data_IF_418728603186
#
_entry.id   IF_418728603186
#
_cell.length_a   1.000
_cell.length_b   1.000
_cell.length_c   1.000
_cell.angle_alpha   90.00
_cell.angle_beta   90.00
_cell.angle_gamma   90.00
#
_symmetry.space_group_name_H-M   'P 1'
#
loop_
_entity.id
_entity.type
_entity.pdbx_description
1 polymer ?
#
# COMPACT_ATOMS: atom_id res chain seq x y z
N UNK A 1 -8.17 -17.75 0.32
CA UNK A 1 -7.05 -18.33 -0.70
C UNK A 1 -6.03 -18.63 -0.34
N UNK A 2 -5.14 -19.47 -1.36
CA UNK A 2 -3.75 -19.60 -0.79
C UNK A 2 -2.93 -18.36 -0.80
N UNK A 3 -2.09 -18.35 0.83
CA UNK A 3 -0.96 -17.29 0.75
C UNK A 3 -0.24 -17.08 -0.42
N UNK A 4 -0.07 -17.49 -1.55
CA UNK A 4 0.85 -18.13 -2.32
C UNK A 4 0.81 -18.76 -3.24
N UNK A 5 1.75 -18.81 -3.94
CA UNK A 5 1.23 -20.30 -5.32
C UNK A 5 1.98 -21.41 -4.93
N UNK A 6 0.84 -22.29 -4.79
CA UNK A 6 1.27 -23.93 -4.10
C UNK A 6 1.58 -23.86 -2.23
N UNK A 7 0.93 -22.99 -1.94
CA UNK A 7 0.61 -22.99 -0.24
C UNK A 7 -0.93 -23.51 0.08
N UNK A 8 -0.41 -24.68 0.92
CA UNK A 8 -1.70 -24.87 1.80
C UNK A 8 -2.10 -24.43 2.87
N UNK A 9 -1.47 -22.73 3.17
CA UNK A 9 -2.15 -22.35 4.23
C UNK A 9 -2.75 -21.14 3.48
N UNK A 10 -3.62 -20.85 4.01
CA UNK A 10 -4.60 -20.59 3.29
C UNK A 10 -5.17 -18.74 4.41
N UNK A 11 -5.47 -17.61 3.87
CA UNK A 11 -6.43 -16.59 4.36
C UNK A 11 -7.46 -15.71 3.82
N UNK A 12 -8.75 -15.29 4.69
CA UNK A 12 -9.77 -14.77 3.73
C UNK A 12 -9.23 -14.40 2.86
N UNK A 13 -10.44 -14.09 1.66
CA UNK A 13 -10.16 -13.48 0.43
C UNK A 13 -10.54 -11.90 0.50
N UNK A 14 -10.78 -11.38 1.04
CA UNK A 14 -11.52 -10.02 1.45
C UNK A 14 -11.78 -9.91 2.82
N UNK A 15 -11.21 -8.86 3.56
CA UNK A 15 -11.31 -8.14 4.86
C UNK A 15 -12.00 -6.94 4.83
N UNK A 16 -12.88 -6.70 6.02
CA UNK A 16 -13.78 -5.29 5.97
C UNK A 16 -12.67 -4.42 5.97
N UNK A 17 -11.87 -4.39 6.45
CA UNK A 17 -10.52 -3.56 6.61
C UNK A 17 -10.79 -2.46 7.75
N UNK A 18 -10.04 -1.99 8.27
CA UNK A 18 -10.65 -0.74 9.47
C UNK A 18 -11.33 0.49 9.27
N UNK A 19 -11.61 1.17 9.94
CA UNK A 19 -12.55 2.49 10.19
C UNK A 19 -11.71 3.60 11.24
N UNK A 20 -12.21 4.78 10.73
CA UNK A 20 -11.69 5.91 11.60
C UNK A 20 -12.32 5.76 12.88
N UNK A 21 -11.15 5.82 14.08
CA UNK A 21 -11.68 6.04 15.25
C UNK A 21 -12.44 7.60 15.89
N UNK A 22 -12.27 8.02 15.04
CA UNK A 22 -12.94 9.55 15.20
C UNK A 22 -13.62 9.97 13.91
N UNK A 23 -13.39 9.62 12.57
CA UNK A 23 -13.89 10.38 11.28
C UNK A 23 -15.19 8.93 11.44
N UNK A 24 -14.74 7.99 11.48
CA UNK A 24 -15.73 6.74 11.51
C UNK A 24 -15.81 6.53 9.23
N UNK A 25 -14.70 7.08 8.71
CA UNK A 25 -14.14 6.71 7.65
C UNK A 25 -13.78 5.50 7.39
N UNK A 26 -14.49 4.51 6.85
CA UNK A 26 -14.38 3.51 6.24
C UNK A 26 -12.62 3.39 5.37
N UNK A 27 -11.97 2.49 5.53
CA UNK A 27 -10.10 2.38 4.85
C UNK A 27 -10.42 2.34 3.56
N UNK A 28 -11.17 1.65 3.09
CA UNK A 28 -11.49 1.11 1.64
C UNK A 28 -12.05 2.39 0.65
N UNK A 29 -13.04 3.22 1.57
CA UNK A 29 -12.94 4.97 1.01
C UNK A 29 -11.62 5.56 1.08
N UNK A 30 -11.36 5.82 2.16
CA UNK A 30 -9.77 6.51 2.44
C UNK A 30 -8.97 6.12 1.26
N UNK A 31 -8.53 4.63 1.12
CA UNK A 31 -7.52 4.29 0.08
C UNK A 31 -7.93 4.67 -1.14
N UNK A 32 -8.89 4.43 -1.31
CA UNK A 32 -9.45 4.78 -3.12
C UNK A 32 -9.33 6.57 -3.51
N UNK A 33 -9.66 7.41 -2.22
CA UNK A 33 -9.94 9.10 -2.15
C UNK A 33 -8.02 9.23 -2.89
N UNK A 34 -7.19 8.31 -1.89
CA UNK A 34 -5.49 8.67 -2.11
C UNK A 34 -5.39 8.29 -3.07
N UNK A 35 -5.43 7.07 -3.84
CA UNK A 35 -5.14 6.12 -5.28
C UNK A 35 -5.83 7.30 -6.39
N UNK A 36 -6.86 7.60 -6.34
CA UNK A 36 -7.66 8.13 -7.30
C UNK A 36 -6.66 9.63 -7.77
N UNK A 37 -6.01 10.05 -6.71
CA UNK A 37 -5.42 11.77 -6.44
C UNK A 37 -3.77 11.05 -6.84
N UNK A 38 -3.53 10.02 -6.34
CA UNK A 38 -2.17 9.35 -6.86
C UNK A 38 -1.94 9.19 -8.08
N UNK A 39 -3.05 8.39 -8.82
CA UNK A 39 -3.57 8.10 -10.01
C UNK A 39 -2.85 9.97 -10.72
N UNK A 40 -4.01 10.88 -10.70
CA UNK A 40 -3.50 11.94 -11.67
C UNK A 40 -2.22 12.43 -11.40
N UNK A 41 -1.48 12.44 -10.04
CA UNK A 41 -0.25 12.79 -9.85
C UNK A 41 0.68 12.04 -10.69
N UNK A 42 0.44 10.79 -10.73
CA UNK A 42 1.35 10.25 -11.54
C UNK A 42 1.58 10.18 -13.06
N UNK A 43 -0.30 10.39 -13.51
CA UNK A 43 -0.05 10.64 -15.21
C UNK A 43 0.55 12.06 -15.24
N UNK A 44 0.05 13.05 -14.66
CA UNK A 44 0.55 14.14 -14.58
C UNK A 44 2.71 14.19 -14.75
N UNK A 45 3.01 13.14 -14.19
CA UNK A 45 4.64 12.99 -13.95
C UNK A 45 5.20 11.84 -15.34
N UNK A 46 3.92 11.50 -16.30
CA UNK A 46 4.39 10.98 -17.38
C UNK A 46 4.08 9.61 -17.45
N UNK A 47 3.91 9.35 -16.41
CA UNK A 47 3.66 7.55 -15.97
C UNK A 47 1.91 6.79 -16.29
N UNK A 48 2.31 5.76 -17.22
CA UNK A 48 1.26 4.90 -17.53
C UNK A 48 0.54 4.14 -16.46
N UNK A 49 -0.51 4.31 -15.90
CA UNK A 49 -1.24 4.10 -14.76
C UNK A 49 -2.44 3.29 -14.59
N UNK A 50 -2.55 2.16 -14.38
CA UNK A 50 -3.69 0.64 -14.16
C UNK A 50 -4.49 0.80 -12.67
N UNK A 51 -5.57 1.37 -12.75
CA UNK A 51 -6.37 1.58 -11.48
C UNK A 51 -6.53 -0.11 -11.03
N UNK A 52 -6.59 -0.77 -10.13
CA UNK A 52 -7.25 -2.05 -9.59
C UNK A 52 -8.63 -2.13 -9.69
N UNK A 53 -8.68 -1.15 -8.71
CA UNK A 53 -10.79 -0.59 -8.83
C UNK A 53 -10.55 1.15 -9.09
N UNK A 54 -11.59 1.44 -9.35
CA UNK A 54 -12.02 2.77 -9.50
C UNK A 54 -13.05 3.20 -8.43
N UNK A 55 -14.00 2.25 -8.02
CA UNK A 55 -15.27 1.86 -7.14
C UNK A 55 -14.93 1.51 -5.80
N UNK A 56 -15.79 1.82 -5.05
CA UNK A 56 -15.86 1.40 -3.51
C UNK A 56 -16.22 -0.04 -3.72
N UNK A 57 -17.49 -0.71 -4.62
CA UNK A 57 -18.40 -1.77 -4.23
C UNK A 57 -17.77 -2.60 -5.41
N UNK A 58 -16.64 -3.88 -4.76
CA UNK A 58 -15.32 -4.14 -6.07
C UNK A 58 -15.45 -5.56 -4.94
N UNK A 59 -16.30 -6.65 -5.25
CA UNK A 59 -15.43 -7.79 -4.63
C UNK A 59 -14.09 -8.04 -5.03
N UNK A 60 -13.11 -7.99 -5.26
CA UNK A 60 -11.81 -8.67 -5.59
C UNK A 60 -10.91 -8.61 -4.81
N UNK A 61 -10.45 -10.66 -4.80
CA UNK A 61 -9.28 -10.84 -3.51
C UNK A 61 -8.39 -10.24 -3.92
N UNK A 62 -6.80 -10.40 -2.76
CA UNK A 62 -5.73 -10.20 -2.76
C UNK A 62 -5.11 -10.75 -3.98
N UNK A 63 -5.53 -12.06 -4.42
CA UNK A 63 -4.94 -12.87 -5.77
C UNK A 63 -5.45 -11.94 -7.13
N UNK A 64 -6.33 -11.64 -6.95
CA UNK A 64 -6.76 -10.93 -8.43
C UNK A 64 -6.38 -9.61 -8.81
N UNK A 65 -6.38 -9.12 -7.09
CA UNK A 65 -5.73 -7.54 -7.58
C UNK A 65 -3.48 -7.98 -8.05
N UNK A 66 -3.57 -8.89 -7.71
CA UNK A 66 -2.25 -8.62 -7.70
C UNK A 66 -2.30 -9.60 -9.27
N UNK A 67 -3.19 -10.02 -9.76
CA UNK A 67 -2.71 -10.87 -11.31
C UNK A 67 -3.16 -9.69 -12.01
N UNK A 68 -3.86 -8.55 -11.74
CA UNK A 68 -3.44 -7.24 -12.24
C UNK A 68 -2.80 -6.81 -12.73
N UNK A 69 -1.66 -6.76 -11.96
CA UNK A 69 -0.24 -5.76 -11.70
C UNK A 69 0.65 -6.58 -12.95
N UNK A 70 0.40 -7.82 -12.55
CA UNK A 70 1.10 -9.14 -13.40
C UNK A 70 1.00 -9.21 -15.06
N UNK A 71 -0.82 -8.73 -14.91
CA UNK A 71 -0.87 -8.95 -16.98
C UNK A 71 -0.37 -7.58 -17.07
N UNK A 72 -0.73 -6.34 -16.87
CA UNK A 72 0.03 -5.41 -17.60
C UNK A 72 1.45 -5.61 -17.16
N UNK A 73 1.88 -6.20 -16.66
CA UNK A 73 3.91 -6.24 -16.51
C UNK A 73 3.97 -5.12 -16.09
N UNK A 74 3.41 -4.76 -14.95
CA UNK A 74 3.84 -3.27 -14.55
C UNK A 74 4.90 -3.21 -13.35
N UNK A 75 6.06 -2.07 -13.86
CA UNK A 75 7.12 -1.83 -13.04
C UNK A 75 7.11 -1.92 -11.87
N UNK A 76 5.59 -1.22 -11.02
CA UNK A 76 5.98 -1.16 -9.57
C UNK A 76 4.70 -1.48 -9.30
N UNK A 77 3.47 -2.15 -8.23
CA UNK A 77 2.34 -1.72 -7.61
C UNK A 77 2.53 -1.25 -6.29
N UNK A 78 1.77 -0.08 -6.63
CA UNK A 78 1.62 0.11 -5.00
C UNK A 78 0.26 0.19 -4.60
N UNK A 79 0.32 -0.90 -3.32
CA UNK A 79 -0.99 -0.97 -2.76
C UNK A 79 -1.38 0.03 -1.36
N UNK A 80 -2.26 1.07 -1.39
CA UNK A 80 -2.79 1.82 -0.57
C UNK A 80 -3.57 1.12 0.46
N UNK A 81 -2.60 1.82 1.72
CA UNK A 81 -3.88 1.22 2.97
C UNK A 81 -3.55 2.44 4.39
N UNK A 82 -4.27 1.51 5.37
CA UNK A 82 -4.19 2.51 6.11
C UNK A 82 -4.44 1.91 7.58
N UNK A 83 -3.27 1.80 8.43
CA UNK A 83 -3.36 0.27 9.54
C UNK A 83 -4.35 1.16 10.54
N UNK A 84 -4.27 -0.07 11.52
CA UNK A 84 -5.21 0.08 12.55
C UNK A 84 -4.16 -0.74 13.59
N UNK A 85 -4.27 -0.34 15.43
CA UNK A 85 -3.46 -1.36 15.86
C UNK A 85 -4.35 -0.99 17.09
N UNK A 86 -4.41 -2.06 18.68
CA UNK A 86 -4.89 -2.23 19.90
C UNK A 86 -4.68 -1.14 20.41
N UNK A 87 -4.05 0.18 20.62
CA UNK A 87 -3.57 1.13 21.08
C UNK A 87 -4.03 2.46 20.09
N UNK A 88 -4.67 3.29 20.58
CA UNK A 88 -4.47 4.86 19.91
C UNK A 88 -3.24 5.83 20.09
N UNK A 89 -2.29 5.28 20.98
CA UNK A 89 -1.13 5.59 20.87
C UNK A 89 -0.07 5.26 19.76
N UNK A 90 -0.57 4.44 19.35
CA UNK A 90 0.35 3.77 18.08
C UNK A 90 -0.08 5.11 16.84
N UNK A 91 1.46 5.42 16.21
CA UNK A 91 0.76 6.45 15.15
C UNK A 91 2.18 6.37 14.43
N UNK A 92 2.22 6.77 12.88
CA UNK A 92 3.63 6.98 11.88
C UNK A 92 3.13 6.05 10.83
N UNK A 93 3.75 5.77 9.66
CA UNK A 93 4.07 5.53 8.50
C UNK A 93 4.81 4.12 8.66
N UNK A 94 4.25 3.09 7.87
CA UNK A 94 5.53 2.22 7.39
C UNK A 94 4.91 1.78 6.16
N UNK A 95 5.84 0.81 5.52
CA UNK A 95 5.53 -0.16 4.73
C UNK A 95 5.79 -1.18 4.54
N UNK A 96 5.15 -2.43 3.35
CA UNK A 96 5.36 -4.07 3.41
C UNK A 96 5.80 -4.30 2.77
N UNK A 97 7.15 -5.50 2.54
CA UNK A 97 7.80 -5.78 1.63
C UNK A 97 7.54 -6.93 2.02
N UNK A 98 8.10 -8.10 0.71
CA UNK A 98 8.46 -9.58 0.85
C UNK A 98 9.92 -9.16 1.75
N UNK A 99 10.09 -10.70 2.45
CA UNK A 99 11.41 -10.89 3.10
C UNK A 99 12.28 -11.70 2.49
N UNK A 100 13.48 -11.21 2.48
CA UNK A 100 14.77 -11.84 1.48
C UNK A 100 14.62 -13.46 1.45
N UNK A 101 13.94 -14.26 1.88
CA UNK A 101 13.87 -15.14 1.75
C UNK A 101 12.63 -16.06 1.45
N UNK A 102 11.63 -14.81 0.75
CA UNK A 102 10.50 -15.43 0.28
C UNK A 102 10.51 -16.06 -0.79
N UNK A 103 9.97 -17.23 -1.09
CA UNK A 103 10.21 -18.48 -1.79
C UNK A 103 8.79 -18.55 -3.18
N UNK A 104 7.74 -17.49 -2.89
CA UNK A 104 7.10 -17.40 -3.81
C UNK A 104 7.39 -16.08 -4.70
N UNK A 105 8.47 -15.18 -4.53
CA UNK A 105 8.59 -14.09 -5.83
C UNK A 105 10.58 -14.42 -6.08
N UNK A 106 10.70 -14.13 -7.10
CA UNK A 106 11.95 -14.23 -8.22
C UNK A 106 13.12 -13.23 -6.59
N UNK A 107 14.15 -13.62 -6.84
CA UNK A 107 15.00 -12.50 -5.84
C UNK A 107 15.12 -11.41 -6.47
N UNK A 108 14.92 -11.00 -7.53
CA UNK A 108 15.41 -9.97 -8.33
C UNK A 108 14.00 -9.35 -7.91
N UNK A 109 12.70 -9.67 -7.65
CA UNK A 109 11.45 -8.91 -7.35
C UNK A 109 11.39 -8.81 -6.02
N UNK A 110 11.85 -9.43 -5.17
CA UNK A 110 11.93 -9.04 -3.50
C UNK A 110 13.38 -8.30 -3.35
N UNK A 111 14.21 -8.01 -4.33
CA UNK A 111 15.69 -6.66 -4.09
C UNK A 111 14.55 -5.56 -4.56
N UNK A 112 14.47 -5.63 -5.64
CA UNK A 112 13.34 -4.68 -6.41
C UNK A 112 12.15 -3.85 -5.17
N UNK A 113 10.84 -4.73 -4.53
CA UNK A 113 9.74 -4.51 -3.80
C UNK A 113 10.68 -3.63 -2.84
N UNK A 114 11.48 -4.30 -1.98
CA UNK A 114 12.34 -4.01 -0.67
C UNK A 114 12.99 -2.19 -1.08
N UNK A 115 13.44 -1.99 -2.33
CA UNK A 115 14.22 -0.49 -2.64
C UNK A 115 12.65 -0.35 -2.81
N UNK A 116 11.98 -0.48 -3.48
CA UNK A 116 10.62 0.52 -3.88
C UNK A 116 10.16 1.09 -2.46
N UNK A 117 9.06 0.16 -1.77
CA UNK A 117 9.43 0.26 -0.26
C UNK A 117 9.97 1.14 0.80
N UNK A 118 11.46 0.94 0.57
CA UNK A 118 12.01 2.07 1.39
C UNK A 118 11.89 3.53 1.14
N UNK A 119 12.29 3.83 -0.57
CA UNK A 119 12.13 4.61 -1.13
C UNK A 119 10.75 5.64 -0.64
N UNK A 120 9.71 4.98 -1.47
CA UNK A 120 8.20 4.97 -1.01
C UNK A 120 8.21 6.00 0.39
N UNK A 121 8.92 4.90 1.47
CA UNK A 121 8.57 5.32 3.05
C UNK A 121 8.96 6.65 3.53
N UNK A 122 10.44 6.60 2.80
CA UNK A 122 11.30 8.04 3.12
C UNK A 122 10.61 8.88 2.51
N UNK A 123 10.27 9.47 1.25
CA UNK A 123 9.38 10.13 0.56
C UNK A 123 8.15 11.06 1.17
N UNK A 124 7.65 9.87 1.46
CA UNK A 124 5.88 10.03 2.52
C UNK A 124 6.43 10.93 3.79
N UNK A 125 7.46 10.12 4.02
CA UNK A 125 7.41 10.52 5.78
C UNK A 125 7.97 11.89 5.80
N UNK A 126 9.05 11.86 4.90
CA UNK A 126 10.04 13.37 4.84
C UNK A 126 8.38 14.78 3.95
N UNK A 127 7.46 14.36 3.42
CA UNK A 127 6.21 15.10 2.79
C UNK A 127 5.48 15.56 4.15
N UNK A 128 4.57 14.54 5.01
CA UNK A 128 3.56 14.11 5.43
C UNK A 128 4.55 14.57 6.97
N UNK A 129 5.25 14.60 7.36
CA UNK A 129 6.03 14.68 8.36
C UNK A 129 5.55 13.62 9.58
N UNK A 130 5.08 12.60 9.12
CA UNK A 130 4.89 11.34 9.69
C UNK A 130 5.85 10.55 10.75
N UNK A 131 5.94 10.16 11.33
CA UNK A 131 6.79 9.30 11.74
C UNK A 131 6.84 7.60 10.81
N UNK A 132 8.52 8.04 10.61
CA UNK A 132 9.00 6.42 9.97
C UNK A 132 8.74 5.11 10.45
N UNK A 133 8.04 4.70 10.55
CA UNK A 133 8.40 3.46 11.53
C UNK A 133 8.98 2.10 10.40
N UNK A 134 9.75 2.48 9.60
CA UNK A 134 10.16 1.57 8.81
C UNK A 134 9.45 0.58 7.50
N UNK A 135 10.20 -0.64 7.02
CA UNK A 135 9.82 -1.70 6.13
C UNK A 135 9.56 -2.29 7.20
N UNK A 136 8.17 -3.06 7.16
CA UNK A 136 7.88 -4.46 7.68
C UNK A 136 8.23 -5.44 6.58
N UNK A 137 9.33 -6.29 6.88
CA UNK A 137 8.90 -7.69 6.18
C UNK A 137 8.45 -8.92 6.19
N UNK A 138 8.07 -9.45 5.41
CA UNK A 138 6.99 -10.33 5.10
C UNK A 138 6.59 -11.26 4.04
N UNK A 139 6.54 -12.65 4.74
CA UNK A 139 5.73 -13.81 4.15
C UNK A 139 4.47 -14.25 3.71
N UNK A 140 4.16 -13.51 4.70
CA UNK A 140 2.72 -13.72 4.75
C UNK A 140 1.40 -12.83 3.93
N UNK A 141 1.89 -12.10 3.34
CA UNK A 141 1.24 -11.09 2.44
C UNK A 141 0.29 -11.93 1.13
N UNK A 142 -0.34 -12.39 0.98
CA UNK A 142 -1.49 -13.04 -0.48
C UNK A 142 -0.77 -11.63 -1.15
N UNK A 143 -1.47 -10.61 -1.34
CA UNK A 143 -1.27 -9.69 -1.97
C UNK A 143 -0.15 -9.19 -2.54
N UNK A 144 1.21 -9.67 -1.98
CA UNK A 144 2.57 -9.66 -1.97
C UNK A 144 3.10 -10.73 -2.75
N UNK A 145 2.93 -12.19 -2.06
CA UNK A 145 3.29 -13.25 -2.90
C UNK A 145 2.44 -13.56 -4.27
N UNK A 146 1.61 -13.64 -4.57
CA UNK A 146 1.07 -13.64 -5.72
C UNK A 146 1.81 -12.14 -6.99
N UNK A 147 2.35 -11.52 -6.52
CA UNK A 147 3.03 -10.76 -7.39
C UNK A 147 4.25 -11.19 -8.04
N UNK A 148 4.12 -10.79 -9.56
CA UNK A 148 5.19 -11.33 -10.42
C UNK A 148 6.42 -10.17 -10.88
N UNK A 149 5.64 -8.70 -10.29
CA UNK A 149 6.24 -7.30 -10.21
C UNK A 149 6.78 -6.69 -9.19
N UNK A 150 7.75 -6.04 -9.04
CA UNK A 150 8.13 -5.17 -7.65
C UNK A 150 6.50 -4.25 -7.03
N UNK A 151 6.65 -5.00 -5.25
CA UNK A 151 5.71 -4.24 -4.78
C UNK A 151 5.37 -4.05 -3.82
N UNK A 152 4.66 -3.02 -3.10
CA UNK A 152 4.75 -2.19 -2.06
C UNK A 152 3.23 -1.87 -1.15
N UNK A 153 3.43 -2.32 0.24
CA UNK A 153 1.80 -2.31 0.71
C UNK A 153 2.64 -0.67 1.43
N UNK A 154 1.63 0.58 0.95
CA UNK A 154 1.85 1.75 2.01
C UNK A 154 0.95 1.61 3.10
N UNK A 155 1.29 1.44 3.89
CA UNK A 155 0.70 1.95 5.34
C UNK A 155 0.70 3.38 5.73
N UNK A 156 -0.33 4.53 5.31
CA UNK A 156 -0.24 5.98 5.43
C UNK A 156 -0.21 6.50 6.73
N UNK A 157 -0.54 5.65 8.17
CA UNK A 157 -1.06 5.88 9.13
C UNK A 157 -1.76 4.95 10.01
N UNK A 158 -2.15 5.43 11.07
CA UNK A 158 -3.03 4.76 12.03
C UNK A 158 -4.80 5.45 12.06
N UNK A 159 -5.43 4.34 11.63
CA UNK A 159 -7.01 4.85 12.02
C UNK A 159 -7.33 4.59 13.22
N UNK A 160 -6.83 4.20 13.96
CA UNK A 160 -7.43 4.07 15.38
C UNK A 160 -6.41 5.27 16.51
N UNK A 161 -5.63 5.91 15.54
CA UNK A 161 -4.97 7.00 16.08
C UNK A 161 -6.00 8.09 16.19
N UNK A 162 -6.67 8.93 16.65
CA UNK A 162 -7.71 10.43 16.54
C UNK A 162 -6.70 11.33 16.20
N UNK A 163 -5.61 11.55 16.25
CA UNK A 163 -4.53 12.66 15.44
C UNK A 163 -4.55 12.00 13.90
N UNK A 164 -3.96 11.15 13.96
CA UNK A 164 -3.89 10.51 12.61
C UNK A 164 -5.29 9.90 11.58
N UNK A 165 -6.17 9.71 12.20
CA UNK A 165 -6.92 9.47 11.40
C UNK A 165 -7.82 10.66 10.91
N UNK A 166 -8.02 12.35 11.74
CA UNK A 166 -8.41 13.37 11.34
C UNK A 166 -7.53 13.64 10.20
N UNK A 167 -6.56 13.66 10.38
CA UNK A 167 -5.02 14.49 9.42
C UNK A 167 -5.72 13.36 8.04
N UNK A 168 -5.91 12.11 7.86
CA UNK A 168 -6.14 11.47 6.73
C UNK A 168 -7.14 11.77 5.81
N UNK A 169 -8.37 11.63 6.54
CA UNK A 169 -9.63 12.47 6.60
C UNK A 169 -9.29 13.64 5.34
N UNK A 170 -8.23 14.71 5.71
CA UNK A 170 -8.25 16.21 5.02
C UNK A 170 -7.64 16.14 3.95
N UNK A 171 -8.03 16.64 2.69
CA UNK A 171 -7.77 16.32 1.70
C UNK A 171 -6.02 17.05 1.29
N UNK A 172 -5.53 18.33 2.27
CA UNK A 172 -4.93 18.85 2.18
C UNK A 172 -3.57 18.21 2.99
N UNK A 173 -3.90 16.74 3.47
CA UNK A 173 -2.97 15.87 4.18
C UNK A 173 -2.78 14.60 2.99
N UNK A 174 -4.12 14.28 2.76
CA UNK A 174 -3.96 13.55 1.25
C UNK A 174 -3.07 14.22 -0.04
N UNK A 175 -2.54 15.25 -0.33
CA UNK A 175 -2.10 15.60 -1.13
C UNK A 175 -0.87 15.43 -0.69
N UNK A 176 -0.26 15.71 0.42
CA UNK A 176 0.95 15.45 1.21
C UNK A 176 1.56 14.30 1.19
N UNK A 177 0.54 13.46 1.23
CA UNK A 177 0.59 11.54 1.08
C UNK A 177 0.84 11.43 -0.45
N UNK A 178 0.28 11.64 -1.22
CA UNK A 178 0.20 11.53 -3.09
C UNK A 178 1.63 11.98 -3.35
N UNK A 179 1.95 13.32 -3.00
CA UNK A 179 3.47 14.19 -3.42
C UNK A 179 4.50 13.12 -2.92
N UNK A 180 4.24 12.37 -1.63
CA UNK A 180 5.33 11.70 -1.19
C UNK A 180 5.56 10.58 -1.21
N UNK A 181 4.44 10.09 -2.23
CA UNK A 181 4.28 8.23 -2.56
C UNK A 181 4.82 8.12 -4.06
N UNK A 182 4.39 9.57 -5.16
CA UNK A 182 4.99 9.63 -6.02
C UNK A 182 6.25 10.42 -6.15
N UNK A 183 6.93 10.72 -5.36
CA UNK A 183 8.16 11.41 -4.86
C UNK A 183 9.33 10.31 -5.06
N UNK A 184 8.50 9.65 -4.09
CA UNK A 184 8.85 8.13 -3.88
C UNK A 184 9.48 7.14 -5.17
N UNK A 185 8.72 7.05 -5.56
CA UNK A 185 8.70 6.22 -7.06
C UNK A 185 9.10 6.57 -8.10
N UNK A 186 9.33 8.28 -8.20
CA UNK A 186 10.26 8.87 -8.91
C UNK A 186 11.83 8.47 -8.46
N UNK A 187 12.02 8.44 -7.24
CA UNK A 187 13.44 7.94 -6.94
C UNK A 187 13.43 6.28 -7.03
N UNK A 188 12.58 6.06 -7.21
CA UNK A 188 12.61 4.05 -7.24
C UNK A 188 13.32 3.72 -8.91
N UNK A 189 12.89 4.50 -9.92
CA UNK A 189 12.98 4.42 -11.09
C UNK A 189 14.37 5.06 -11.38
#
# INVERSE_FOLDING_TARGET
>A
EPIGPGSSQRKAKVTGGASGCVTHLPEYKLNLQVAKKLQKELVKRGYKVIMVRTKNNVRMSNVQRAKVANKYKADAFIRIHANSAGSSSVKGALTIAPASNNRYMTKANRKASQKLSKKVLKAMCKTTGAKNRGVMYTNSMTGINWCKVPVTIVEMGFMSNPSEDRKMAKASYQKKIVKGIADGIDNFF
#
